data_IF_970945100747
#
_entry.id   IF_970945100747
#
_cell.length_a   1.000
_cell.length_b   1.000
_cell.length_c   1.000
_cell.angle_alpha   90.00
_cell.angle_beta   90.00
_cell.angle_gamma   90.00
#
_symmetry.space_group_name_H-M   'P 1'
#
loop_
_entity.id
_entity.type
_entity.pdbx_description
1 polymer ?
#
# COMPACT_ATOMS: atom_id res chain seq x y z
N UNK A 1 47.07 14.47 -14.15
CA UNK A 1 46.35 15.04 -13.09
C UNK A 1 44.74 15.14 -14.13
N UNK A 2 44.10 14.76 -13.17
CA UNK A 2 42.61 13.80 -14.00
C UNK A 2 41.53 15.32 -13.10
N UNK A 3 41.17 15.81 -15.23
CA UNK A 3 40.69 17.47 -15.21
C UNK A 3 38.86 16.90 -15.30
N UNK A 4 38.87 15.90 -14.80
CA UNK A 4 37.29 15.94 -14.56
C UNK A 4 37.12 16.13 -13.51
N UNK A 5 36.17 17.58 -13.64
CA UNK A 5 35.73 18.04 -12.18
C UNK A 5 34.78 17.28 -11.80
N UNK A 6 35.27 17.34 -10.26
CA UNK A 6 34.79 16.86 -8.80
C UNK A 6 33.76 17.63 -8.21
N UNK A 7 32.54 17.40 -8.32
CA UNK A 7 31.43 18.48 -7.63
C UNK A 7 30.83 17.95 -6.28
N UNK A 8 30.61 18.21 -5.59
CA UNK A 8 29.71 17.82 -4.47
C UNK A 8 28.51 17.17 -5.34
N UNK A 9 27.75 17.42 -5.84
CA UNK A 9 27.26 16.67 -6.79
C UNK A 9 27.28 15.40 -6.92
N UNK A 10 28.40 15.17 -7.56
CA UNK A 10 28.69 13.80 -8.34
C UNK A 10 29.30 12.73 -6.97
N UNK A 11 29.01 13.06 -6.10
CA UNK A 11 29.08 11.95 -4.74
C UNK A 11 27.90 11.33 -4.70
N UNK A 12 26.65 11.79 -4.88
CA UNK A 12 25.77 11.17 -4.80
C UNK A 12 25.24 10.57 -6.36
N UNK A 13 25.39 11.19 -7.14
CA UNK A 13 24.71 10.21 -8.68
C UNK A 13 26.04 9.30 -9.18
N UNK A 14 25.21 8.25 -9.78
CA UNK A 14 25.96 6.88 -10.40
C UNK A 14 26.81 7.60 -11.62
N UNK A 15 28.46 7.03 -11.22
CA UNK A 15 29.48 7.02 -12.07
C UNK A 15 29.13 6.59 -13.36
N UNK A 16 28.12 7.75 -14.69
CA UNK A 16 27.65 6.84 -16.18
C UNK A 16 28.25 8.07 -16.73
N UNK A 17 28.42 9.57 -16.24
CA UNK A 17 28.61 10.48 -17.43
C UNK A 17 30.48 10.14 -17.91
N UNK A 18 30.56 9.98 -19.41
CA UNK A 18 31.70 10.08 -19.92
C UNK A 18 32.44 11.54 -19.87
N UNK A 19 33.30 11.92 -19.07
CA UNK A 19 33.88 13.00 -18.74
C UNK A 19 34.72 13.36 -19.95
N UNK A 20 34.04 14.32 -20.45
CA UNK A 20 35.26 15.20 -21.85
C UNK A 20 36.17 15.79 -21.08
N UNK A 21 37.56 16.04 -20.93
CA UNK A 21 38.21 16.72 -20.18
C UNK A 21 38.15 18.10 -21.25
N UNK A 22 37.69 19.18 -20.49
CA UNK A 22 37.88 20.65 -20.68
C UNK A 22 38.75 21.10 -20.22
N UNK A 23 39.23 22.58 -20.61
CA UNK A 23 40.58 23.07 -20.16
C UNK A 23 39.99 24.13 -19.34
N UNK A 24 40.15 24.32 -17.72
CA UNK A 24 39.31 25.09 -16.79
C UNK A 24 40.34 24.70 -15.25
N UNK A 25 39.90 25.66 -14.47
CA UNK A 25 40.09 25.75 -12.95
C UNK A 25 39.20 24.65 -12.30
N UNK A 26 40.17 23.46 -11.79
CA UNK A 26 40.02 22.76 -11.00
C UNK A 26 40.08 22.91 -9.48
N UNK A 27 39.41 22.00 -8.71
CA UNK A 27 39.88 21.76 -7.04
C UNK A 27 40.95 20.64 -7.09
N UNK A 28 41.70 21.03 -6.46
CA UNK A 28 43.04 19.87 -5.55
C UNK A 28 42.35 18.54 -5.68
N UNK A 29 43.03 17.87 -5.99
CA UNK A 29 43.01 16.14 -5.34
C UNK A 29 42.52 16.15 -4.26
N UNK A 30 41.65 15.28 -4.32
CA UNK A 30 40.78 14.77 -2.97
C UNK A 30 40.01 15.88 -2.53
N UNK A 31 39.73 17.29 -3.20
CA UNK A 31 38.27 18.08 -2.45
C UNK A 31 37.75 18.35 -4.10
N UNK A 32 36.85 18.53 -3.67
CA UNK A 32 35.46 19.16 -4.76
C UNK A 32 34.64 20.37 -4.76
N UNK A 33 34.20 20.60 -5.95
CA UNK A 33 33.35 22.02 -5.64
C UNK A 33 31.95 22.34 -5.03
N UNK A 34 32.17 22.84 -4.07
CA UNK A 34 30.57 23.32 -3.42
C UNK A 34 29.69 23.76 -4.21
N UNK A 35 28.61 24.08 -4.03
CA UNK A 35 27.30 24.66 -4.43
C UNK A 35 27.24 26.19 -4.68
N UNK A 36 28.40 26.65 -4.06
CA UNK A 36 29.15 28.41 -4.04
C UNK A 36 30.48 28.78 -4.44
N UNK A 37 30.74 27.50 -4.95
CA UNK A 37 32.27 27.48 -6.39
C UNK A 37 33.34 27.00 -5.19
N UNK A 38 33.24 26.79 -3.54
CA UNK A 38 34.56 26.66 -3.17
C UNK A 38 35.01 25.05 -3.06
N UNK A 39 36.58 25.15 -2.91
CA UNK A 39 36.66 23.34 -3.12
C UNK A 39 36.74 22.96 -1.38
N UNK A 40 35.77 22.18 -1.17
CA UNK A 40 35.71 21.32 0.03
C UNK A 40 36.13 20.16 0.14
N UNK A 41 36.66 19.65 1.08
CA UNK A 41 36.25 17.59 1.09
C UNK A 41 35.32 16.74 1.43
N UNK A 42 35.01 16.00 1.18
CA UNK A 42 33.87 14.98 1.35
C UNK A 42 32.47 15.23 2.07
N UNK A 43 33.40 15.56 3.15
CA UNK A 43 33.27 15.78 4.69
C UNK A 43 32.22 17.13 4.34
N UNK A 44 32.67 17.67 3.93
CA UNK A 44 32.12 19.83 4.02
C UNK A 44 31.33 19.84 2.77
N UNK A 45 30.99 18.83 2.26
CA UNK A 45 29.83 18.84 0.90
C UNK A 45 28.50 19.68 1.24
N UNK A 46 28.28 21.01 1.38
CA UNK A 46 27.12 21.03 0.40
C UNK A 46 26.32 20.08 -0.22
N UNK A 47 24.65 20.29 0.24
CA UNK A 47 23.56 19.35 0.17
C UNK A 47 22.50 20.65 -0.51
N UNK A 48 21.90 19.94 -2.03
CA UNK A 48 20.26 20.90 -2.39
C UNK A 48 19.55 20.23 -1.81
N UNK A 49 17.88 20.92 -0.93
CA UNK A 49 16.95 20.51 -1.34
C UNK A 49 16.15 21.15 -1.74
N UNK A 50 15.12 20.89 -2.53
CA UNK A 50 13.85 22.34 -2.84
C UNK A 50 14.87 23.35 -3.52
N UNK A 51 15.93 23.41 -4.00
CA UNK A 51 16.60 24.54 -4.52
C UNK A 51 17.24 25.57 -3.52
N UNK A 52 17.75 25.06 -2.86
CA UNK A 52 18.04 25.42 -1.00
C UNK A 52 19.37 24.91 -0.62
N UNK A 53 20.67 25.40 -0.83
CA UNK A 53 21.65 24.55 -0.07
C UNK A 53 21.71 24.79 1.08
N UNK A 54 22.04 23.56 1.56
CA UNK A 54 22.21 23.07 2.81
C UNK A 54 23.74 23.27 3.35
N UNK A 55 24.32 23.56 4.44
CA UNK A 55 25.59 23.06 4.80
C UNK A 55 26.20 21.92 5.35
N UNK A 56 27.13 21.16 4.95
CA UNK A 56 27.23 19.00 5.64
C UNK A 56 26.80 19.31 7.19
N UNK A 57 26.04 18.21 7.09
CA UNK A 57 26.66 17.49 8.30
C UNK A 57 27.38 16.58 8.39
N UNK A 58 27.05 15.27 8.90
CA UNK A 58 28.18 14.13 9.08
C UNK A 58 28.04 13.31 7.62
N UNK A 59 28.90 13.65 6.78
CA UNK A 59 28.61 13.04 5.28
C UNK A 59 28.61 12.86 4.16
N UNK A 60 27.89 14.69 4.08
CA UNK A 60 27.49 15.06 3.00
C UNK A 60 26.34 14.47 2.37
N UNK A 61 25.72 13.86 2.72
CA UNK A 61 24.34 13.12 2.23
C UNK A 61 23.40 13.04 3.06
N UNK A 62 22.53 12.92 2.67
CA UNK A 62 21.18 13.18 3.01
C UNK A 62 20.66 11.86 4.04
N UNK A 63 21.01 11.71 5.58
CA UNK A 63 20.58 11.15 6.24
C UNK A 63 19.01 11.05 6.50
N UNK A 64 18.38 10.46 6.16
CA UNK A 64 17.19 10.46 6.21
C UNK A 64 16.23 9.38 7.41
N UNK A 65 15.70 9.85 8.20
CA UNK A 65 14.93 9.02 9.42
C UNK A 65 13.55 8.28 8.95
N UNK A 66 13.31 7.11 8.22
CA UNK A 66 12.10 6.84 8.32
C UNK A 66 11.34 6.79 9.32
N UNK A 67 10.10 7.69 9.05
CA UNK A 67 9.23 7.77 10.14
C UNK A 67 8.01 7.66 9.09
N UNK A 68 6.67 6.27 10.19
CA UNK A 68 5.52 6.40 9.47
C UNK A 68 5.08 7.59 9.14
N UNK A 69 4.32 7.99 7.83
CA UNK A 69 3.27 9.22 8.04
C UNK A 69 2.14 8.39 7.28
N UNK A 70 1.37 9.48 7.55
CA UNK A 70 -0.65 9.55 6.87
C UNK A 70 -0.68 8.97 5.40
N UNK A 71 -0.92 8.07 4.40
CA UNK A 71 -1.57 7.83 3.54
C UNK A 71 -2.50 8.59 3.30
N UNK A 72 -1.73 9.47 1.49
CA UNK A 72 -3.05 10.23 1.08
C UNK A 72 -3.21 10.41 -0.18
N UNK A 73 -4.54 9.98 -0.51
CA UNK A 73 -5.32 9.58 -1.91
C UNK A 73 -6.20 10.84 -2.08
N UNK A 74 -6.38 11.54 -3.37
CA UNK A 74 -6.79 12.34 -3.97
C UNK A 74 -7.73 12.19 -5.02
N UNK A 75 -8.66 12.57 -5.35
CA UNK A 75 -9.50 13.16 -6.53
C UNK A 75 -9.96 14.63 -6.68
N UNK A 76 -9.93 14.86 -7.74
CA UNK A 76 -10.37 16.08 -8.31
C UNK A 76 -10.40 16.63 -9.42
N UNK A 77 -10.99 18.05 -10.00
CA UNK A 77 -11.35 17.91 -11.41
C UNK A 77 -12.54 17.29 -12.26
N UNK A 78 -11.90 16.99 -13.60
CA UNK A 78 -12.73 16.04 -14.34
C UNK A 78 -12.06 14.44 -14.41
N UNK A 79 -11.81 14.10 -13.23
CA UNK A 79 -10.75 12.45 -12.92
C UNK A 79 -9.95 12.38 -13.02
N UNK A 80 -8.96 13.43 -12.02
CA UNK A 80 -7.61 13.12 -11.96
C UNK A 80 -7.49 12.13 -10.67
N UNK A 81 -6.72 11.69 -10.35
CA UNK A 81 -6.65 11.09 -9.51
C UNK A 81 -5.31 10.57 -8.94
N UNK A 82 -5.05 10.63 -7.67
CA UNK A 82 -3.76 10.19 -6.36
C UNK A 82 -3.86 9.28 -5.87
N UNK A 83 -2.93 8.09 -5.77
CA UNK A 83 -3.21 6.87 -4.87
C UNK A 83 -2.49 7.42 -3.73
N UNK A 84 -2.43 6.82 -3.38
CA UNK A 84 -1.75 6.39 -1.52
C UNK A 84 -0.05 6.44 -1.75
N UNK A 85 0.07 5.35 -3.02
CA UNK A 85 1.69 5.32 -3.19
C UNK A 85 1.90 6.68 -4.12
N UNK A 86 1.56 7.49 -4.34
CA UNK A 86 1.47 8.93 -5.25
C UNK A 86 1.87 8.14 -6.87
N UNK A 87 0.83 7.54 -7.24
CA UNK A 87 0.35 7.64 -8.88
C UNK A 87 -0.41 8.29 -8.89
N UNK A 88 -0.14 8.87 -10.04
CA UNK A 88 -1.09 9.84 -10.88
C UNK A 88 -1.75 9.37 -12.42
N UNK A 89 -3.29 9.05 -12.19
CA UNK A 89 -4.07 8.75 -13.45
C UNK A 89 -5.10 9.42 -13.55
N UNK A 90 -6.09 9.23 -15.20
CA UNK A 90 -7.04 10.09 -14.96
C UNK A 90 -8.03 8.95 -15.86
N UNK A 91 -9.06 9.20 -15.37
CA UNK A 91 -10.43 8.21 -15.22
C UNK A 91 -11.60 9.29 -15.08
N UNK A 92 -12.49 9.10 -16.71
CA UNK A 92 -13.95 9.91 -16.63
C UNK A 92 -14.73 9.09 -16.39
N UNK A 93 -15.19 7.53 -15.59
CA UNK A 93 -15.98 6.82 -15.45
C UNK A 93 -17.24 7.59 -14.82
N UNK A 94 -18.10 7.74 -15.71
CA UNK A 94 -19.88 8.02 -15.36
C UNK A 94 -20.72 6.82 -14.72
N UNK A 95 -19.97 6.25 -13.51
CA UNK A 95 -20.61 5.23 -12.49
C UNK A 95 -19.96 5.78 -11.00
N UNK A 96 -21.05 5.14 -10.39
CA UNK A 96 -20.11 4.98 -8.51
C UNK A 96 -18.92 4.17 -8.62
N UNK A 97 -17.89 4.38 -8.31
CA UNK A 97 -16.52 3.40 -7.83
C UNK A 97 -16.06 3.82 -6.32
N UNK A 98 -15.54 2.80 -6.57
CA UNK A 98 -15.05 2.49 -5.20
C UNK A 98 -13.44 3.30 -5.25
N UNK A 99 -13.44 4.30 -4.24
CA UNK A 99 -12.13 5.08 -4.06
C UNK A 99 -10.96 4.26 -3.50
N UNK A 100 -11.50 4.08 -1.86
CA UNK A 100 -11.02 3.32 -1.10
C UNK A 100 -12.16 2.49 -0.16
N UNK A 101 -11.72 1.38 0.13
CA UNK A 101 -12.10 0.38 0.91
C UNK A 101 -11.21 -0.76 1.75
N UNK A 102 -11.67 -1.65 2.75
CA UNK A 102 -10.98 -2.18 3.48
C UNK A 102 -11.55 -3.63 3.12
N UNK A 103 -12.50 -3.83 2.54
CA UNK A 103 -13.02 -5.13 2.38
C UNK A 103 -11.91 -5.45 1.10
N UNK A 104 -11.32 -6.23 1.17
CA UNK A 104 -9.89 -6.68 0.04
C UNK A 104 -10.00 -7.98 0.11
N UNK A 105 -11.25 -8.92 -0.61
CA UNK A 105 -11.12 -10.40 -0.55
C UNK A 105 -11.73 -11.22 0.88
N UNK A 106 -12.50 -11.37 0.32
CA UNK A 106 -13.38 -12.80 1.25
C UNK A 106 -13.32 -12.04 2.79
N UNK A 107 -13.60 -10.75 2.99
CA UNK A 107 -13.88 -10.32 4.24
C UNK A 107 -14.49 -9.24 4.42
N UNK A 108 -15.34 -8.89 5.59
CA UNK A 108 -16.29 -8.28 5.94
C UNK A 108 -15.65 -7.00 6.10
N UNK A 109 -15.70 -5.99 5.06
CA UNK A 109 -15.13 -5.17 5.15
C UNK A 109 -15.59 -3.74 6.38
N UNK A 110 -15.09 -3.11 7.19
CA UNK A 110 -15.40 -2.22 7.93
C UNK A 110 -15.70 -0.66 7.48
N UNK A 111 -15.09 -0.30 6.32
CA UNK A 111 -15.51 0.82 5.89
C UNK A 111 -15.42 0.87 4.12
N UNK A 112 -16.60 1.73 3.51
CA UNK A 112 -15.94 2.08 2.17
C UNK A 112 -16.26 3.37 1.61
N UNK A 113 -15.59 4.20 1.08
CA UNK A 113 -15.73 5.32 0.30
C UNK A 113 -15.52 5.49 -0.95
N UNK A 114 -17.09 5.61 -1.83
CA UNK A 114 -17.38 5.29 -3.35
C UNK A 114 -17.68 6.39 -3.49
N UNK A 115 -17.07 7.22 -4.91
CA UNK A 115 -17.43 8.76 -5.80
C UNK A 115 -17.90 8.41 -6.83
N UNK A 116 -19.14 9.14 -7.62
CA UNK A 116 -19.73 9.12 -8.25
C UNK A 116 -19.22 10.86 -9.11
N UNK A 117 -19.00 10.87 -9.88
CA UNK A 117 -18.99 11.96 -10.87
C UNK A 117 -20.00 12.54 -11.38
N UNK A 118 -20.54 13.63 -11.11
CA UNK A 118 -22.12 14.64 -11.62
C UNK A 118 -21.53 15.26 -12.34
N UNK A 119 -22.41 15.06 -13.82
CA UNK A 119 -21.99 16.39 -15.43
C UNK A 119 -23.13 17.27 -14.88
N UNK A 120 -22.72 18.36 -15.29
CA UNK A 120 -23.15 19.51 -15.62
C UNK A 120 -23.45 20.24 -16.81
N UNK A 121 -22.98 20.06 -18.09
CA UNK A 121 -22.88 20.27 -19.18
C UNK A 121 -23.00 18.90 -20.21
N UNK A 122 -22.38 18.99 -21.32
CA UNK A 122 -21.98 18.09 -22.34
C UNK A 122 -21.40 17.37 -21.59
N UNK A 123 -21.32 16.08 -21.47
CA UNK A 123 -21.68 15.01 -20.77
C UNK A 123 -19.72 14.81 -20.09
N UNK A 124 -18.58 15.48 -20.79
CA UNK A 124 -17.21 15.66 -20.37
C UNK A 124 -16.98 16.02 -19.42
N UNK A 125 -17.99 16.95 -18.70
CA UNK A 125 -16.92 17.55 -17.52
C UNK A 125 -17.91 17.16 -16.11
N UNK A 126 -16.72 17.14 -15.25
CA UNK A 126 -17.28 16.88 -13.95
C UNK A 126 -17.75 18.65 -13.06
N UNK A 127 -18.57 18.64 -13.16
CA UNK A 127 -18.62 20.15 -12.37
C UNK A 127 -18.91 19.35 -10.57
N UNK A 128 -19.64 18.17 -9.85
CA UNK A 128 -19.30 18.17 -8.28
C UNK A 128 -19.10 17.02 -8.52
N UNK A 129 -19.06 16.20 -7.59
CA UNK A 129 -19.02 14.68 -6.96
C UNK A 129 -20.06 14.25 -5.97
N UNK A 130 -20.59 13.24 -6.00
CA UNK A 130 -21.52 12.62 -4.40
C UNK A 130 -20.30 11.82 -4.16
N UNK A 131 -20.20 11.55 -2.81
CA UNK A 131 -19.08 11.08 -1.72
C UNK A 131 -20.09 10.42 -1.15
N UNK A 132 -19.92 9.43 -0.92
CA UNK A 132 -20.75 8.35 -0.26
C UNK A 132 -19.61 7.56 0.79
N UNK A 133 -19.95 7.58 1.92
CA UNK A 133 -18.84 7.03 3.39
C UNK A 133 -19.78 5.65 4.13
N UNK A 134 -19.43 4.90 3.79
CA UNK A 134 -20.18 3.29 4.53
C UNK A 134 -19.52 3.43 5.60
N UNK A 135 -19.88 2.87 6.44
CA UNK A 135 -19.55 2.47 7.64
C UNK A 135 -20.59 0.99 7.89
N UNK A 136 -19.66 -0.18 8.01
CA UNK A 136 -20.19 -1.17 8.16
C UNK A 136 -21.17 -1.50 7.72
N UNK A 137 -22.24 -0.98 7.17
CA UNK A 137 -23.27 -0.86 6.75
C UNK A 137 -24.18 -0.23 8.29
N UNK A 138 -23.94 0.46 9.19
CA UNK A 138 -24.84 0.86 9.80
C UNK A 138 -25.04 2.14 9.88
N UNK A 139 -23.96 3.45 9.55
CA UNK A 139 -24.24 4.70 9.22
C UNK A 139 -23.76 4.38 7.94
N UNK A 140 -24.54 5.37 6.81
CA UNK A 140 -23.94 6.08 5.29
C UNK A 140 -23.80 7.51 5.09
N UNK A 141 -22.43 8.22 5.44
CA UNK A 141 -22.97 9.29 5.37
C UNK A 141 -22.68 9.87 3.77
N UNK A 142 -23.31 10.71 3.16
CA UNK A 142 -23.70 11.10 1.67
C UNK A 142 -23.00 12.63 1.66
N UNK A 143 -22.09 12.94 0.76
CA UNK A 143 -21.54 14.33 1.08
C UNK A 143 -22.27 15.00 -0.32
N UNK A 144 -23.10 15.61 -1.07
CA UNK A 144 -23.39 16.09 -2.33
C UNK A 144 -23.99 17.39 -1.64
N UNK A 145 -23.87 18.24 -2.76
CA UNK A 145 -24.80 19.53 -2.72
C UNK A 145 -24.48 20.38 -1.29
N UNK A 146 -22.96 20.27 -1.57
CA UNK A 146 -22.48 21.23 -0.48
C UNK A 146 -22.36 20.84 0.73
N UNK A 147 -23.46 19.64 1.31
CA UNK A 147 -23.94 19.25 2.60
C UNK A 147 -23.74 17.75 2.94
N UNK A 148 -23.63 17.43 4.14
CA UNK A 148 -23.64 15.74 4.75
C UNK A 148 -24.78 15.92 5.13
N UNK A 149 -25.21 14.32 4.50
CA UNK A 149 -26.87 13.42 5.02
C UNK A 149 -26.83 12.47 5.57
N UNK A 150 -26.83 12.26 6.42
CA UNK A 150 -26.79 10.47 7.51
C UNK A 150 -27.99 9.90 7.20
N UNK A 151 -27.68 8.62 6.85
CA UNK A 151 -28.64 7.56 7.03
C UNK A 151 -28.11 6.31 8.06
N UNK A 152 -29.01 6.13 8.71
CA UNK A 152 -29.14 4.82 9.90
C UNK A 152 -29.70 3.85 9.14
N UNK A 153 -28.90 2.42 9.00
CA UNK A 153 -29.75 1.52 8.78
C UNK A 153 -30.31 0.61 9.95
N UNK A 154 -31.22 0.07 9.90
CA UNK A 154 -32.23 -0.63 10.68
C UNK A 154 -31.99 -1.76 12.02
N UNK A 155 -32.38 -1.08 12.77
CA UNK A 155 -31.91 -1.91 14.38
C UNK A 155 -30.98 -1.50 15.03
N UNK A 156 -30.16 0.39 14.56
CA UNK A 156 -29.05 0.67 15.32
C UNK A 156 -30.22 1.63 15.92
N UNK A 157 -30.10 2.23 16.94
CA UNK A 157 -30.26 3.23 17.92
C UNK A 157 -29.17 3.94 18.35
N UNK A 158 -29.26 5.38 18.50
CA UNK A 158 -27.71 6.10 18.40
C UNK A 158 -27.17 6.65 19.92
N UNK A 159 -26.22 5.34 20.32
CA UNK A 159 -25.71 5.52 21.34
C UNK A 159 -24.27 6.22 21.21
N UNK A 160 -23.93 6.23 19.70
CA UNK A 160 -22.60 6.75 19.69
C UNK A 160 -22.14 7.78 18.78
N UNK A 161 -22.53 9.43 19.43
CA UNK A 161 -21.86 10.92 18.34
C UNK A 161 -20.08 10.06 18.51
N UNK A 162 -19.88 8.99 18.87
CA UNK A 162 -18.06 8.55 18.66
C UNK A 162 -17.37 7.41 17.59
N UNK A 163 -18.77 7.43 16.67
CA UNK A 163 -18.17 6.71 15.22
C UNK A 163 -17.28 7.52 14.44
N UNK A 164 -17.90 9.04 14.19
CA UNK A 164 -16.94 9.55 13.35
C UNK A 164 -17.67 11.01 13.99
N UNK A 165 -16.76 12.33 13.46
CA UNK A 165 -16.74 13.19 13.74
C UNK A 165 -17.33 14.22 12.86
N UNK A 166 -18.16 14.97 12.27
CA UNK A 166 -17.95 16.16 11.26
C UNK A 166 -17.98 17.63 11.44
N UNK A 167 -16.76 18.79 10.66
CA UNK A 167 -16.43 19.50 11.08
C UNK A 167 -16.15 20.40 9.82
N UNK A 168 -16.79 21.73 9.87
CA UNK A 168 -17.07 22.71 9.06
C UNK A 168 -15.66 23.76 8.74
N UNK A 169 -14.76 23.28 8.13
CA UNK A 169 -13.32 24.61 8.37
C UNK A 169 -13.66 25.16 7.10
N UNK A 170 -14.38 26.32 7.05
CA UNK A 170 -13.70 27.61 6.21
C UNK A 170 -14.18 26.30 4.34
N UNK A 171 -14.04 26.60 3.68
CA UNK A 171 -14.40 26.16 2.42
C UNK A 171 -14.64 24.14 2.37
N UNK A 172 -13.82 23.82 3.50
CA UNK A 172 -13.76 22.23 3.51
C UNK A 172 -14.43 21.47 4.94
N UNK A 173 -15.24 20.37 4.10
CA UNK A 173 -16.00 19.62 5.06
C UNK A 173 -14.63 18.55 5.40
N UNK A 174 -14.58 18.40 6.59
CA UNK A 174 -13.80 17.14 6.88
C UNK A 174 -14.89 16.47 8.09
N UNK A 175 -14.52 14.84 7.72
CA UNK A 175 -15.00 13.27 8.32
C UNK A 175 -13.76 13.15 9.00
N UNK A 176 -14.20 12.76 10.36
CA UNK A 176 -12.60 11.88 10.86
C UNK A 176 -13.55 10.52 11.39
N UNK A 177 -12.90 9.70 11.15
CA UNK A 177 -13.38 8.15 11.63
C UNK A 177 -12.10 7.69 12.57
N UNK A 178 -11.73 8.25 14.09
CA UNK A 178 -10.56 7.51 14.55
C UNK A 178 -10.62 5.93 14.89
N UNK A 179 -11.80 5.20 14.98
CA UNK A 179 -11.80 3.88 15.59
C UNK A 179 -11.07 3.66 14.54
N UNK A 180 -10.92 3.71 12.71
CA UNK A 180 -10.54 3.46 11.53
C UNK A 180 -9.38 4.08 11.37
N UNK A 181 -9.09 5.27 11.73
CA UNK A 181 -7.57 5.77 11.05
C UNK A 181 -7.87 6.62 9.90
N UNK A 182 -9.39 6.83 9.61
CA UNK A 182 -9.66 7.28 8.12
C UNK A 182 -10.16 9.12 8.34
N UNK A 183 -9.92 10.26 7.50
CA UNK A 183 -10.25 11.26 7.43
C UNK A 183 -10.43 11.77 6.17
N UNK A 184 -11.59 12.08 5.65
CA UNK A 184 -12.19 12.49 4.21
C UNK A 184 -12.22 14.07 4.48
N UNK A 185 -11.25 14.87 3.52
CA UNK A 185 -11.73 16.18 3.42
C UNK A 185 -11.89 16.54 2.02
N UNK A 186 -13.32 17.26 2.11
CA UNK A 186 -13.82 17.59 0.80
C UNK A 186 -14.07 19.31 1.33
N UNK A 187 -14.47 19.57 -0.54
CA UNK A 187 -13.86 21.21 -0.90
C UNK A 187 -14.94 21.27 -1.12
N UNK A 188 -15.89 20.99 -1.17
CA UNK A 188 -17.36 21.11 -1.03
C UNK A 188 -18.12 20.68 -2.70
N UNK A 189 -17.20 20.60 -3.40
CA UNK A 189 -17.02 20.26 -4.73
C UNK A 189 -16.61 19.58 -5.24
N UNK A 190 -15.46 18.92 -5.92
CA UNK A 190 -14.96 17.76 -6.71
C UNK A 190 -13.71 17.38 -6.49
N UNK A 191 -13.02 18.01 -5.34
CA UNK A 191 -11.99 17.95 -4.90
C UNK A 191 -12.34 16.74 -3.03
N UNK A 192 -11.64 15.87 -3.22
CA UNK A 192 -11.99 14.69 -2.02
C UNK A 192 -10.81 14.00 -1.92
N UNK A 193 -10.14 14.56 -0.48
CA UNK A 193 -8.91 13.48 -0.06
C UNK A 193 -9.21 12.84 1.13
N UNK A 194 -8.63 11.37 0.73
CA UNK A 194 -8.49 10.54 1.99
C UNK A 194 -7.68 10.11 2.75
N UNK A 195 -7.21 10.67 3.86
CA UNK A 195 -5.91 10.08 4.61
C UNK A 195 -6.44 9.55 5.06
N UNK A 196 -5.25 8.10 5.80
CA UNK A 196 -5.39 7.11 6.51
C UNK A 196 -4.14 7.13 7.63
N UNK A 197 -4.38 6.91 8.74
CA UNK A 197 -3.21 7.25 9.65
C UNK A 197 -2.00 5.83 9.26
N UNK A 198 -1.18 6.38 9.51
CA UNK A 198 0.24 5.78 9.43
C UNK A 198 0.05 4.07 10.30
N UNK A 199 -1.12 3.58 10.51
CA UNK A 199 -0.93 2.21 11.10
C UNK A 199 -1.44 1.06 9.47
N UNK A 200 -2.13 1.92 8.89
CA UNK A 200 -2.18 1.17 7.79
C UNK A 200 -1.02 0.92 6.74
N UNK A 201 0.17 1.51 6.99
CA UNK A 201 1.11 1.56 6.25
C UNK A 201 2.26 0.39 6.26
N UNK A 202 2.40 -0.76 5.58
CA UNK A 202 3.42 -1.52 5.50
C UNK A 202 4.60 -0.45 4.77
N UNK A 203 6.10 -0.62 5.08
CA UNK A 203 6.40 0.02 4.74
C UNK A 203 7.51 -0.67 3.26
N UNK A 204 7.30 -0.16 2.33
CA UNK A 204 7.65 -1.53 1.48
C UNK A 204 9.54 -1.16 0.65
N UNK A 205 9.91 -0.09 1.26
CA UNK A 205 11.63 -0.15 1.62
C UNK A 205 12.66 -1.11 1.24
N UNK A 206 12.71 -1.85 2.85
CA UNK A 206 12.86 -2.61 3.06
C UNK A 206 12.96 -4.25 2.29
N UNK A 207 11.43 -4.11 1.82
CA UNK A 207 11.53 -5.29 0.81
C UNK A 207 11.55 -5.00 -0.22
N UNK A 208 11.60 -3.65 -0.88
CA UNK A 208 12.22 -3.83 -2.46
C UNK A 208 13.37 -3.94 -2.65
N UNK A 209 14.30 -3.60 -1.45
CA UNK A 209 15.81 -3.79 -1.40
C UNK A 209 16.13 -5.10 -1.57
N UNK A 210 15.67 -5.88 -0.86
CA UNK A 210 15.77 -7.27 -0.69
C UNK A 210 14.89 -7.85 -2.14
N UNK A 211 14.21 -8.11 -2.67
CA UNK A 211 13.73 -7.94 -4.18
C UNK A 211 14.75 -7.48 -4.51
N UNK A 212 15.02 -6.19 -5.01
CA UNK A 212 16.10 -5.63 -6.06
C UNK A 212 17.83 -6.61 -5.77
N UNK A 213 18.09 -6.79 -4.35
CA UNK A 213 19.33 -7.68 -4.29
C UNK A 213 19.09 -9.15 -4.80
N UNK A 214 17.98 -9.87 -4.43
CA UNK A 214 17.61 -11.07 -4.78
C UNK A 214 17.37 -11.25 -6.05
N UNK A 215 16.46 -10.57 -7.02
CA UNK A 215 16.43 -10.36 -8.22
C UNK A 215 17.72 -10.11 -9.06
N UNK A 216 18.68 -9.39 -8.80
CA UNK A 216 20.09 -8.94 -9.18
C UNK A 216 20.98 -10.08 -8.78
N UNK A 217 20.50 -10.65 -7.85
CA UNK A 217 22.02 -12.14 -7.43
C UNK A 217 21.89 -12.87 -8.88
N UNK A 218 23.41 -13.36 -9.40
CA UNK A 218 23.44 -14.20 -10.61
C UNK A 218 22.82 -15.54 -10.73
N UNK A 219 22.61 -15.59 -11.72
CA UNK A 219 22.79 -17.36 -13.02
C UNK A 219 22.06 -18.76 -12.12
N UNK A 220 20.85 -18.52 -11.21
CA UNK A 220 20.22 -19.30 -11.39
C UNK A 220 19.27 -19.43 -12.10
N UNK A 221 19.02 -21.17 -12.67
CA UNK A 221 18.12 -21.38 -12.91
C UNK A 221 16.38 -21.06 -12.38
N UNK A 222 16.02 -20.10 -12.12
CA UNK A 222 15.13 -19.39 -11.23
C UNK A 222 14.97 -17.98 -10.90
N UNK A 223 14.79 -16.87 -12.20
CA UNK A 223 14.77 -15.98 -12.08
C UNK A 223 13.65 -14.92 -10.87
N UNK A 224 12.20 -16.20 -11.28
CA UNK A 224 10.98 -15.86 -10.41
C UNK A 224 11.40 -15.70 -8.86
N UNK A 225 12.05 -17.03 -8.36
CA UNK A 225 12.01 -17.49 -6.49
C UNK A 225 12.37 -16.22 -5.86
N UNK A 226 13.21 -15.67 -6.37
CA UNK A 226 14.10 -14.61 -5.34
C UNK A 226 12.89 -13.25 -5.38
N UNK A 227 12.65 -12.82 -6.54
CA UNK A 227 11.45 -11.73 -6.77
C UNK A 227 10.17 -12.25 -5.96
N UNK A 228 10.10 -13.70 -6.25
CA UNK A 228 8.08 -14.14 -5.38
C UNK A 228 8.37 -14.34 -3.92
N UNK A 229 9.42 -14.29 -3.39
CA UNK A 229 9.57 -14.45 -1.83
C UNK A 229 10.32 -12.95 -1.52
N UNK A 230 10.75 -12.38 -1.85
CA UNK A 230 10.51 -10.57 -1.58
C UNK A 230 9.20 -10.29 -1.80
N UNK A 231 8.18 -10.25 -2.54
CA UNK A 231 6.68 -10.12 -3.01
C UNK A 231 5.90 -10.72 -1.79
N UNK A 232 6.21 -12.12 -1.73
CA UNK A 232 5.70 -12.83 -0.65
C UNK A 232 5.71 -12.44 0.52
N UNK A 233 6.74 -12.04 1.33
CA UNK A 233 7.35 -11.45 2.15
C UNK A 233 6.32 -9.92 3.01
N UNK A 234 6.52 -9.18 1.69
CA UNK A 234 5.57 -7.76 1.61
C UNK A 234 4.26 -8.50 1.21
N UNK A 235 3.97 -8.93 0.85
CA UNK A 235 2.13 -9.73 1.25
C UNK A 235 1.80 -9.84 2.41
N UNK A 236 2.70 -10.62 3.00
CA UNK A 236 2.66 -11.27 4.24
C UNK A 236 2.28 -10.33 5.69
N UNK A 237 3.60 -9.32 5.63
CA UNK A 237 3.26 -8.15 6.01
C UNK A 237 2.33 -7.24 5.90
N UNK A 238 1.71 -7.27 5.13
CA UNK A 238 1.00 -6.42 4.99
C UNK A 238 -0.34 -7.37 5.28
N UNK A 239 -0.23 -8.37 5.22
CA UNK A 239 -1.63 -9.61 5.79
C UNK A 239 -1.44 -9.83 7.33
N UNK A 240 -0.56 -9.22 7.84
CA UNK A 240 -0.57 -9.12 9.53
C UNK A 240 -0.86 -7.73 9.77
N UNK A 241 -0.99 -6.64 8.71
CA UNK A 241 -1.87 -4.78 9.67
C UNK A 241 -3.48 -5.63 8.70
N UNK A 242 -3.89 -6.71 9.03
CA UNK A 242 -5.27 -6.91 8.65
C UNK A 242 -5.20 -6.74 6.69
N UNK A 243 -4.14 -6.06 5.83
CA UNK A 243 -4.34 -6.14 4.68
C UNK A 243 -3.72 -6.96 3.97
N UNK A 244 -5.36 -8.09 2.82
CA UNK A 244 -4.39 -8.94 2.20
C UNK A 244 -4.71 -8.48 0.59
N UNK A 245 -3.51 -8.35 0.30
CA UNK A 245 -2.77 -8.67 -0.94
C UNK A 245 -3.07 -10.00 -1.72
N UNK A 246 -3.98 -9.91 -2.95
CA UNK A 246 -3.67 -10.90 -3.88
C UNK A 246 -2.85 -10.51 -5.36
N UNK A 247 -1.98 -10.98 -4.80
CA UNK A 247 -0.40 -10.08 -6.11
C UNK A 247 0.10 -11.61 -7.12
N UNK A 248 -0.50 -12.53 -7.01
CA UNK A 248 0.34 -13.89 -7.82
C UNK A 248 -0.61 -13.39 -9.14
N UNK A 249 -0.29 -14.37 -10.37
CA UNK A 249 -0.71 -14.48 -11.50
C UNK A 249 -0.31 -15.84 -12.29
N UNK A 250 -1.20 -16.28 -13.37
CA UNK A 250 -0.21 -17.52 -14.30
C UNK A 250 1.07 -17.07 -14.84
N UNK A 251 0.69 -15.87 -15.02
CA UNK A 251 2.44 -15.01 -15.41
C UNK A 251 3.61 -14.27 -14.53
N UNK A 252 2.60 -14.27 -13.49
CA UNK A 252 3.84 -14.02 -12.32
C UNK A 252 3.42 -14.64 -10.73
N UNK A 253 4.55 -15.17 -10.74
CA UNK A 253 4.39 -16.54 -9.35
C UNK A 253 3.51 -16.80 -9.59
N UNK A 254 3.14 -18.06 -10.52
CA UNK A 254 2.48 -18.85 -10.78
C UNK A 254 2.34 -20.35 -8.95
N UNK A 255 1.32 -19.99 -8.88
CA UNK A 255 0.84 -21.22 -7.99
C UNK A 255 0.27 -22.02 -8.43
N UNK A 256 1.26 -23.99 -8.25
CA UNK A 256 -0.13 -24.87 -9.04
C UNK A 256 -1.11 -26.02 -7.82
N UNK A 257 -1.56 -25.31 -7.24
CA UNK A 257 -2.45 -25.89 -6.05
C UNK A 257 -3.42 -26.78 -6.75
N UNK A 258 -3.49 -26.99 -8.09
CA UNK A 258 -4.22 -28.28 -8.64
C UNK A 258 -3.35 -29.67 -8.63
N UNK A 259 -2.07 -29.41 -8.47
CA UNK A 259 -1.07 -30.69 -8.25
C UNK A 259 -1.17 -31.31 -7.07
N UNK A 260 -2.02 -31.13 -6.23
CA UNK A 260 -2.38 -31.75 -5.09
C UNK A 260 -4.02 -32.35 -4.92
N UNK A 261 -4.34 -32.34 -6.15
CA UNK A 261 -5.51 -32.63 -6.52
C UNK A 261 -5.37 -33.95 -7.06
N UNK A 262 -5.77 -35.42 -6.90
CA UNK A 262 -7.06 -36.64 -7.65
C UNK A 262 -7.41 -36.03 -8.77
N UNK A 263 -7.52 -36.63 -9.78
CA UNK A 263 -7.84 -36.77 -11.08
C UNK A 263 -9.18 -36.35 -11.13
N UNK A 264 -10.07 -35.61 -11.34
CA UNK A 264 -11.18 -34.86 -11.39
C UNK A 264 -11.68 -34.50 -9.71
N UNK A 265 -10.83 -34.20 -9.09
CA UNK A 265 -10.98 -33.49 -7.81
C UNK A 265 -10.55 -32.36 -7.69
N UNK A 266 -10.88 -31.42 -7.12
CA UNK A 266 -11.16 -29.67 -6.86
C UNK A 266 -11.11 -29.33 -5.38
N UNK A 267 -10.45 -29.92 -4.76
CA UNK A 267 -10.40 -30.15 -3.68
C UNK A 267 -9.26 -28.87 -2.88
N UNK A 268 -8.06 -28.62 -2.85
CA UNK A 268 -7.01 -27.87 -2.74
C UNK A 268 -6.84 -26.79 -3.42
N UNK A 269 -7.24 -25.38 -3.12
CA UNK A 269 -7.12 -24.15 -3.57
C UNK A 269 -6.32 -22.82 -2.92
N UNK A 270 -5.54 -22.01 -3.69
CA UNK A 270 -4.71 -21.16 -2.87
C UNK A 270 -5.92 -20.23 -2.15
N UNK A 271 -4.66 -19.54 -1.30
CA UNK A 271 -5.61 -18.48 -0.37
C UNK A 271 -4.76 -18.05 0.02
N UNK A 272 -4.64 -16.87 -0.14
CA UNK A 272 -3.62 -15.24 -0.31
C UNK A 272 -3.09 -14.85 1.25
N UNK A 273 -4.12 -15.28 1.96
CA UNK A 273 -4.36 -14.46 3.07
C UNK A 273 -5.08 -15.30 4.34
N UNK A 274 -4.65 -16.81 4.23
CA UNK A 274 -5.37 -17.59 4.89
C UNK A 274 -5.00 -17.69 6.44
N UNK A 275 -6.31 -17.81 7.27
CA UNK A 275 -5.84 -17.94 8.44
C UNK A 275 -5.54 -19.64 8.98
N UNK A 276 -4.66 -19.94 9.63
CA UNK A 276 -4.32 -21.28 9.69
C UNK A 276 -4.67 -21.61 11.30
N UNK A 277 -5.88 -22.64 11.19
CA UNK A 277 -6.07 -23.26 12.49
C UNK A 277 -5.60 -24.55 12.61
N UNK A 278 -4.40 -24.88 13.16
CA UNK A 278 -3.80 -26.10 13.18
C UNK A 278 -4.55 -26.91 14.38
N UNK A 279 -4.65 -28.10 14.69
CA UNK A 279 -5.27 -29.11 15.55
C UNK A 279 -4.06 -29.60 16.05
N UNK A 280 -3.28 -28.64 16.95
CA UNK A 280 -2.22 -29.09 18.06
C UNK A 280 -2.99 -28.54 18.74
N UNK A 281 -2.83 -28.59 20.31
CA UNK A 281 -3.13 -27.68 21.41
C UNK A 281 -2.70 -27.05 21.47
N UNK A 282 -3.82 -26.05 21.74
CA UNK A 282 -4.14 -24.64 22.91
C UNK A 282 -2.96 -23.71 22.11
N UNK A 283 -2.49 -24.03 21.05
CA UNK A 283 -1.35 -22.79 20.30
C UNK A 283 -2.28 -22.15 19.30
N UNK A 284 -3.41 -21.53 19.07
CA UNK A 284 -3.30 -20.47 17.68
C UNK A 284 -2.57 -19.81 17.22
N UNK A 285 -1.76 -19.71 16.18
CA UNK A 285 -1.23 -18.96 15.11
C UNK A 285 -2.28 -18.35 14.48
N UNK A 286 -2.07 -17.25 15.25
CA UNK A 286 -2.68 -15.94 14.79
C UNK A 286 -2.04 -15.28 13.30
N UNK A 287 -1.26 -15.52 13.26
CA UNK A 287 -0.47 -14.73 11.75
C UNK A 287 -1.49 -15.62 10.69
N UNK A 288 -1.52 -14.24 9.64
CA UNK A 288 -2.10 -14.55 8.05
C UNK A 288 -1.01 -15.03 7.40
N UNK A 289 -1.40 -16.31 6.77
CA UNK A 289 -0.10 -16.79 5.77
C UNK A 289 -0.85 -17.21 4.22
N UNK A 290 0.33 -16.78 3.56
CA UNK A 290 -0.51 -17.23 1.95
C UNK A 290 0.01 -18.66 1.42
N UNK A 291 -1.09 -19.77 1.48
CA UNK A 291 -1.24 -21.16 1.51
C UNK A 291 -1.82 -21.70 0.72
N UNK A 292 -1.52 -23.24 0.20
CA UNK A 292 -2.49 -23.84 -0.21
C UNK A 292 -3.44 -24.78 0.79
N UNK A 293 -5.04 -24.81 0.50
CA UNK A 293 -5.79 -25.34 1.32
C UNK A 293 -6.98 -26.03 0.97
N UNK A 294 -7.15 -27.08 1.55
CA UNK A 294 -8.46 -28.14 1.31
C UNK A 294 -9.46 -27.40 1.83
N UNK A 295 -10.34 -27.62 0.98
CA UNK A 295 -12.26 -27.22 1.01
C UNK A 295 -12.86 -27.77 1.82
N UNK A 296 -12.36 -29.34 2.70
CA UNK A 296 -13.06 -29.77 3.36
C UNK A 296 -12.77 -29.89 4.70
N UNK A 297 -11.43 -28.84 4.63
CA UNK A 297 -11.28 -28.28 6.02
C UNK A 297 -11.63 -26.81 6.10
N UNK A 298 -12.17 -26.30 4.96
CA UNK A 298 -12.70 -24.74 4.72
C UNK A 298 -14.13 -25.07 5.90
N UNK A 299 -14.82 -26.13 5.50
CA UNK A 299 -16.40 -26.43 6.08
C UNK A 299 -16.17 -26.81 7.90
N UNK A 300 -14.97 -27.18 8.27
CA UNK A 300 -14.86 -27.31 10.11
C UNK A 300 -14.99 -25.61 10.27
N UNK A 301 -14.96 -24.58 9.59
CA UNK A 301 -14.24 -23.32 10.06
C UNK A 301 -15.81 -22.73 10.50
N UNK A 302 -17.01 -23.40 9.64
CA UNK A 302 -18.44 -22.70 9.90
C UNK A 302 -19.58 -23.17 10.64
N UNK A 303 -18.94 -24.61 11.21
CA UNK A 303 -19.57 -25.07 12.49
C UNK A 303 -19.44 -25.13 13.59
N UNK A 304 -19.28 -24.04 14.49
CA UNK A 304 -19.24 -24.01 15.67
C UNK A 304 -20.69 -23.99 16.11
N UNK A 305 -21.87 -24.26 15.79
CA UNK A 305 -23.09 -24.44 16.65
C UNK A 305 -22.99 -26.13 16.58
N UNK A 306 -23.34 -26.84 17.47
CA UNK A 306 -24.20 -28.36 17.66
C UNK A 306 -23.17 -28.84 17.36
N UNK A 307 -22.98 -30.03 18.59
CA UNK A 307 -22.93 -31.50 18.45
C UNK A 307 -21.83 -32.67 18.35
N UNK A 308 -20.72 -32.97 19.12
CA UNK A 308 -20.99 -34.40 19.56
C UNK A 308 -19.98 -35.72 18.75
N UNK A 309 -18.80 -35.40 19.11
CA UNK A 309 -18.00 -36.89 18.98
C UNK A 309 -18.61 -37.61 17.44
N UNK A 310 -17.44 -37.90 16.58
CA UNK A 310 -16.96 -38.99 16.32
C UNK A 310 -15.05 -39.18 15.83
N UNK A 311 -14.37 -39.46 16.58
CA UNK A 311 -13.10 -39.49 16.09
C UNK A 311 -12.55 -40.46 14.96
N UNK A 312 -11.89 -39.62 14.18
CA UNK A 312 -10.89 -40.29 13.32
C UNK A 312 -10.42 -39.96 13.17
N UNK A 313 -9.15 -40.31 13.35
CA UNK A 313 -7.62 -39.68 13.28
C UNK A 313 -6.96 -39.25 11.76
N UNK A 314 -6.88 -38.75 11.16
CA UNK A 314 -6.60 -37.52 9.63
C UNK A 314 -5.43 -37.13 9.64
N UNK A 315 -3.99 -37.57 10.24
CA UNK A 315 -3.23 -36.37 9.88
C UNK A 315 -2.98 -35.49 8.95
N UNK A 316 -2.63 -34.14 9.62
CA UNK A 316 -2.98 -33.35 8.54
C UNK A 316 -1.19 -32.62 8.17
N UNK A 317 -0.99 -33.36 7.01
CA UNK A 317 -0.56 -33.14 6.08
C UNK A 317 0.26 -31.22 5.50
N UNK A 318 0.89 -31.11 6.33
CA UNK A 318 1.46 -29.83 5.66
C UNK A 318 2.68 -29.47 4.97
N UNK A 319 2.68 -29.42 3.55
CA UNK A 319 3.71 -28.78 2.91
C UNK A 319 3.75 -27.43 2.91
N UNK A 320 4.99 -27.24 3.56
CA UNK A 320 5.46 -25.72 2.92
C UNK A 320 5.75 -26.01 1.58
N UNK A 321 5.33 -24.90 1.12
CA UNK A 321 6.43 -24.50 -0.28
C UNK A 321 7.99 -24.67 -0.10
N UNK A 322 8.38 -25.81 -0.23
CA UNK A 322 10.02 -26.18 -0.61
C UNK A 322 10.71 -25.43 -1.92
N UNK A 323 10.85 -24.13 -1.65
CA UNK A 323 11.64 -23.40 -2.80
C UNK A 323 12.64 -24.92 -3.21
N UNK A 324 11.94 -24.96 -4.50
CA UNK A 324 13.64 -25.66 -5.25
C UNK A 324 13.29 -24.87 -6.73
#
# INVERSE_FOLDING_TARGET
MNTAQKTCDDISRPTGASRTCESGCYCPDDQYEDHHGNCVSVSNCTCVYSGKVFSAGQQGQWLCRDQPCPGQCQVYGSGHYRTFDSKWYRFAGQCQYTLVEDDCGNRNGSFSVRVESVPCCDEALTCSRSIILDLQGKVTLTLSDMKVTRRLHDGWTVQEDSLYSTHTLGLYIVISVPSRGITLIWDKHTRLTVELHEHWRVDPEPYYYACVQESCSCEFEGKFLGFCTAVAAYAEACSDQDVCVKWRTPDLCPVYCDYYNEQGQCSWHYEACGEMLSCGKDDYITHKLEVVVKMDKLTALYSHSTSTHHHSYHQSYIQHSHYS
#
